data_IF_387302394639
#
_entry.id   IF_387302394639
#
_cell.length_a   1.000
_cell.length_b   1.000
_cell.length_c   1.000
_cell.angle_alpha   90.00
_cell.angle_beta   90.00
_cell.angle_gamma   90.00
#
_symmetry.space_group_name_H-M   'P 1'
#
loop_
_entity.id
_entity.type
_entity.pdbx_description
1 polymer ?
#
# COMPACT_ATOMS: atom_id res chain seq x y z
N UNK A 1 52.66 -28.41 -0.50
CA UNK A 1 52.69 -26.52 -0.37
C UNK A 1 53.51 -26.03 -1.95
N UNK A 2 52.74 -25.42 -2.16
CA UNK A 2 52.72 -24.07 -3.37
C UNK A 2 51.88 -22.71 -2.67
N UNK A 3 52.64 -21.69 -2.37
CA UNK A 3 52.20 -20.41 -2.10
C UNK A 3 52.09 -19.76 -3.35
N UNK A 4 50.91 -19.57 -3.87
CA UNK A 4 50.31 -18.42 -4.68
C UNK A 4 50.31 -16.73 -4.88
N UNK A 5 50.77 -16.25 -5.00
CA UNK A 5 50.82 -14.72 -4.32
C UNK A 5 49.67 -14.53 -5.12
N UNK A 6 48.64 -13.47 -4.70
CA UNK A 6 47.89 -12.85 -5.04
C UNK A 6 48.15 -11.18 -4.91
N UNK A 7 49.03 -10.48 -5.25
CA UNK A 7 49.29 -9.12 -4.95
C UNK A 7 49.02 -8.06 -6.32
N UNK A 8 48.11 -8.23 -7.10
CA UNK A 8 47.87 -8.03 -8.29
C UNK A 8 47.13 -6.92 -8.15
N UNK A 9 45.81 -7.24 -7.63
CA UNK A 9 44.32 -6.80 -7.55
C UNK A 9 43.72 -5.65 -7.19
N UNK A 10 44.83 -4.69 -5.76
CA UNK A 10 44.50 -3.74 -5.12
C UNK A 10 44.34 -2.57 -5.77
N UNK A 11 45.59 -1.89 -7.18
CA UNK A 11 45.76 -1.13 -7.56
C UNK A 11 45.18 -0.39 -7.83
N UNK A 12 43.57 -1.37 -8.95
CA UNK A 12 43.16 -1.26 -9.81
C UNK A 12 41.98 0.05 -9.31
N UNK A 13 41.60 -0.49 -8.28
CA UNK A 13 40.23 -0.37 -7.34
C UNK A 13 40.16 1.13 -6.66
N UNK A 14 41.58 1.68 -6.76
CA UNK A 14 42.02 3.21 -5.90
C UNK A 14 41.85 4.11 -7.45
N UNK A 15 42.05 3.99 -8.65
CA UNK A 15 42.27 4.93 -9.42
C UNK A 15 41.07 5.26 -10.41
N UNK A 16 39.34 4.28 -9.76
CA UNK A 16 38.26 4.55 -10.25
C UNK A 16 38.01 5.33 -9.81
N UNK A 17 37.29 5.14 -8.59
CA UNK A 17 37.36 6.04 -7.15
C UNK A 17 37.38 7.90 -7.55
N UNK A 18 38.56 8.16 -8.10
CA UNK A 18 38.97 9.48 -8.29
C UNK A 18 38.42 10.47 -9.17
N UNK A 19 37.14 10.14 -9.93
CA UNK A 19 36.95 11.07 -11.38
C UNK A 19 35.48 11.41 -11.16
N UNK A 20 35.02 11.14 -10.03
CA UNK A 20 33.14 11.36 -10.18
C UNK A 20 32.86 13.01 -9.41
N UNK A 21 34.16 13.39 -8.88
CA UNK A 21 33.85 15.13 -8.28
C UNK A 21 34.22 16.03 -8.75
N UNK A 22 33.16 16.63 -9.87
CA UNK A 22 33.02 17.77 -10.26
C UNK A 22 31.71 17.81 -11.36
N UNK A 23 30.86 18.50 -10.58
CA UNK A 23 29.66 19.05 -11.40
C UNK A 23 29.01 20.13 -10.30
N UNK A 24 29.51 21.23 -9.98
CA UNK A 24 28.53 22.65 -8.89
C UNK A 24 27.88 23.10 -9.96
N UNK A 25 26.60 23.78 -9.29
CA UNK A 25 25.79 24.53 -10.38
C UNK A 25 25.83 25.56 -10.39
N UNK A 26 25.74 26.44 -10.98
CA UNK A 26 26.15 27.94 -11.02
C UNK A 26 24.97 28.80 -10.37
N UNK A 27 25.58 29.59 -9.36
CA UNK A 27 24.89 30.55 -8.26
C UNK A 27 23.42 31.83 -9.18
N UNK A 28 22.46 31.62 -8.79
CA UNK A 28 21.24 32.13 -9.17
C UNK A 28 21.79 33.76 -9.34
N UNK A 29 21.83 34.59 -10.43
CA UNK A 29 22.30 35.94 -10.03
C UNK A 29 20.80 36.81 -9.81
N UNK A 30 21.37 38.27 -8.75
CA UNK A 30 20.81 38.71 -8.42
C UNK A 30 19.81 39.94 -9.01
N UNK A 31 18.53 39.66 -8.88
CA UNK A 31 17.27 40.44 -9.48
C UNK A 31 17.35 41.98 -8.76
N UNK A 32 17.61 42.90 -9.87
CA UNK A 32 17.50 44.08 -9.62
C UNK A 32 16.42 44.67 -8.48
N UNK A 33 16.02 45.48 -7.78
CA UNK A 33 14.89 46.11 -6.88
C UNK A 33 14.36 47.17 -8.00
N UNK A 34 13.06 47.49 -7.97
CA UNK A 34 12.40 48.06 -8.40
C UNK A 34 12.30 49.59 -7.68
N UNK A 35 13.33 51.20 -8.21
CA UNK A 35 12.99 52.43 -8.01
C UNK A 35 11.66 52.53 -7.65
N UNK A 36 11.49 53.34 -6.44
CA UNK A 36 10.77 54.18 -6.20
C UNK A 36 10.14 55.34 -7.04
N UNK A 37 9.10 55.88 -7.57
CA UNK A 37 9.04 56.76 -8.47
C UNK A 37 8.29 57.51 -8.12
N UNK A 38 8.84 58.99 -7.30
CA UNK A 38 7.65 59.86 -6.73
C UNK A 38 6.78 60.85 -8.24
N UNK A 39 5.19 60.32 -8.04
CA UNK A 39 4.25 61.09 -8.38
C UNK A 39 3.89 62.15 -7.75
N UNK A 40 3.86 63.06 -8.47
CA UNK A 40 3.39 64.44 -8.10
C UNK A 40 1.87 64.77 -7.48
N UNK A 41 2.30 65.08 -6.59
CA UNK A 41 0.57 65.48 -5.70
C UNK A 41 -0.08 66.53 -6.54
N UNK A 42 -1.14 66.24 -6.41
CA UNK A 42 -2.34 66.97 -7.40
C UNK A 42 -2.78 68.19 -6.00
N UNK A 43 -3.16 69.34 -7.04
CA UNK A 43 -3.42 70.47 -6.24
C UNK A 43 -4.62 70.38 -5.73
N UNK A 44 -5.13 70.69 -4.85
CA UNK A 44 -6.79 71.08 -3.91
C UNK A 44 -7.27 72.16 -4.87
N UNK A 45 -8.70 71.00 -5.42
CA UNK A 45 -9.72 71.63 -6.18
C UNK A 45 -10.82 72.19 -4.90
N UNK A 46 -11.35 73.21 -4.87
CA UNK A 46 -12.59 73.31 -4.05
C UNK A 46 -13.88 72.80 -4.15
N UNK A 47 -14.27 71.93 -2.96
CA UNK A 47 -15.69 71.69 -2.80
C UNK A 47 -16.52 72.48 -3.43
N UNK A 48 -17.52 71.02 -3.76
CA UNK A 48 -19.23 71.32 -3.71
C UNK A 48 -19.78 70.58 -2.40
N UNK A 49 -20.40 71.48 -1.19
CA UNK A 49 -21.08 71.14 -0.08
C UNK A 49 -22.08 69.96 0.12
N UNK A 50 -21.49 69.12 0.02
CA UNK A 50 -22.39 67.74 0.42
C UNK A 50 -23.76 67.74 0.94
N UNK A 51 -24.86 67.84 0.56
CA UNK A 51 -26.12 67.77 0.94
C UNK A 51 -26.18 66.61 2.27
N UNK A 52 -26.47 66.66 3.37
CA UNK A 52 -26.34 65.31 4.01
C UNK A 52 -27.50 64.54 3.41
N UNK A 53 -27.39 63.50 3.19
CA UNK A 53 -28.48 62.55 2.86
C UNK A 53 -28.24 61.42 3.70
N UNK A 54 -29.30 61.00 4.60
CA UNK A 54 -29.67 59.98 5.39
C UNK A 54 -29.20 59.00 4.88
N UNK A 55 -28.09 58.11 4.97
CA UNK A 55 -28.04 56.93 4.25
C UNK A 55 -28.59 55.91 5.02
N UNK A 56 -29.50 54.50 4.65
CA UNK A 56 -30.08 53.97 5.77
C UNK A 56 -28.89 52.92 6.26
N UNK A 57 -29.32 53.03 7.82
CA UNK A 57 -28.39 51.86 8.90
C UNK A 57 -28.09 50.71 8.21
N UNK A 58 -27.27 50.58 7.80
CA UNK A 58 -27.25 48.47 6.89
C UNK A 58 -27.49 47.91 8.38
N UNK A 59 -28.50 47.07 8.71
CA UNK A 59 -28.74 46.45 9.83
C UNK A 59 -27.80 45.28 10.14
N UNK A 60 -26.89 45.13 10.48
CA UNK A 60 -25.88 43.84 10.61
C UNK A 60 -27.21 42.72 10.91
N UNK A 61 -27.32 42.06 9.84
CA UNK A 61 -28.46 40.66 9.44
C UNK A 61 -26.89 39.49 10.56
N UNK A 62 -27.33 38.57 11.82
CA UNK A 62 -26.61 37.96 12.55
C UNK A 62 -26.14 37.15 11.46
N UNK A 63 -25.11 36.78 10.84
CA UNK A 63 -24.63 35.99 9.90
C UNK A 63 -24.61 34.52 10.91
N UNK A 64 -25.49 33.37 10.63
CA UNK A 64 -25.78 32.57 10.92
C UNK A 64 -24.43 31.60 10.59
N UNK A 65 -23.02 31.43 11.67
CA UNK A 65 -22.10 30.43 11.86
C UNK A 65 -22.94 29.01 11.63
N UNK A 66 -22.37 28.32 10.57
CA UNK A 66 -22.59 27.57 10.23
C UNK A 66 -22.40 26.40 11.47
N UNK A 67 -23.24 25.83 11.92
CA UNK A 67 -23.56 24.83 13.03
C UNK A 67 -22.61 23.76 12.55
N UNK A 68 -21.57 23.77 12.60
CA UNK A 68 -20.83 22.31 12.28
C UNK A 68 -21.79 21.08 12.96
N UNK A 69 -22.59 20.80 11.89
CA UNK A 69 -23.62 19.45 12.47
C UNK A 69 -22.49 18.02 12.32
N UNK A 70 -21.80 17.67 13.69
CA UNK A 70 -21.30 16.29 14.21
C UNK A 70 -22.08 15.60 13.63
N UNK A 71 -21.31 15.37 12.01
CA UNK A 71 -22.29 13.92 11.41
C UNK A 71 -21.49 12.61 12.24
N UNK A 72 -22.58 11.85 12.53
CA UNK A 72 -22.04 10.56 14.05
C UNK A 72 -20.73 10.13 13.02
N UNK A 73 -19.62 9.96 13.25
CA UNK A 73 -18.82 9.18 12.79
C UNK A 73 -18.84 8.11 12.91
N UNK A 74 -19.44 7.21 11.68
CA UNK A 74 -19.72 5.70 12.16
C UNK A 74 -18.11 4.88 12.61
N UNK A 75 -18.40 4.20 13.65
CA UNK A 75 -17.60 3.21 14.44
C UNK A 75 -17.03 2.51 13.65
N UNK A 76 -15.70 1.95 13.83
CA UNK A 76 -14.93 1.33 12.79
C UNK A 76 -15.82 -0.75 12.79
N UNK A 77 -16.16 -1.28 11.92
CA UNK A 77 -16.71 -2.37 11.98
C UNK A 77 -15.83 -3.64 12.21
N UNK A 78 -14.89 -3.99 12.95
CA UNK A 78 -13.56 -4.78 12.90
C UNK A 78 -14.00 -6.02 12.71
N UNK A 79 -15.60 -6.73 13.05
CA UNK A 79 -15.93 -7.94 12.44
C UNK A 79 -16.09 -7.76 10.85
N UNK A 80 -16.20 -7.17 10.25
CA UNK A 80 -16.70 -7.19 8.69
C UNK A 80 -14.76 -7.02 8.03
N UNK A 81 -13.73 -7.29 9.16
CA UNK A 81 -12.64 -7.26 8.45
C UNK A 81 -12.62 -7.96 7.17
N UNK A 82 -11.97 -7.69 6.14
CA UNK A 82 -10.87 -8.87 5.24
C UNK A 82 -10.12 -8.14 4.86
N UNK A 83 -8.69 -9.41 4.97
CA UNK A 83 -7.57 -9.00 4.13
C UNK A 83 -7.49 -9.14 2.36
N UNK A 84 -7.26 -8.39 2.04
CA UNK A 84 -7.35 -8.12 0.28
C UNK A 84 -6.15 -8.09 -0.47
N UNK A 85 -4.90 -8.40 0.26
CA UNK A 85 -3.42 -8.20 -0.08
C UNK A 85 -2.09 -8.93 1.11
N UNK A 86 -1.53 -9.59 0.73
CA UNK A 86 -0.71 -10.21 1.33
C UNK A 86 0.73 -10.28 0.44
N UNK A 87 1.66 -9.15 0.63
CA UNK A 87 3.02 -9.35 0.10
C UNK A 87 4.55 -9.19 0.95
N UNK A 88 5.28 -10.49 0.29
CA UNK A 88 6.64 -9.89 0.79
C UNK A 88 6.98 -8.70 0.31
N UNK A 89 7.51 -7.93 1.27
CA UNK A 89 8.25 -6.86 1.17
C UNK A 89 9.69 -7.36 1.61
N UNK A 90 11.29 -7.22 0.69
CA UNK A 90 11.88 -7.16 0.26
C UNK A 90 12.85 -6.57 1.85
N UNK A 91 12.39 -5.65 2.46
CA UNK A 91 12.73 -5.19 3.21
C UNK A 91 11.22 -4.62 4.37
N UNK A 92 11.60 -5.60 5.59
CA UNK A 92 10.40 -5.13 6.39
C UNK A 92 8.82 -6.38 6.65
N UNK A 93 9.54 -7.14 6.12
CA UNK A 93 8.56 -8.82 6.02
C UNK A 93 7.82 -8.83 5.07
N UNK A 94 6.32 -8.94 5.52
CA UNK A 94 5.35 -9.08 5.05
C UNK A 94 4.43 -7.42 5.17
N UNK A 95 3.92 -6.80 4.41
CA UNK A 95 3.01 -6.04 3.95
C UNK A 95 1.13 -6.87 3.81
N UNK A 96 0.35 -6.56 4.75
CA UNK A 96 -1.07 -6.60 4.67
C UNK A 96 -2.08 -5.70 4.21
N UNK A 97 -2.70 -5.55 3.32
CA UNK A 97 -3.96 -4.66 3.13
C UNK A 97 -5.06 -5.35 3.38
N UNK A 98 -6.01 -4.31 4.98
CA UNK A 98 -7.47 -4.59 5.37
C UNK A 98 -8.24 -4.05 4.98
N UNK A 99 -9.31 -4.09 4.60
CA UNK A 99 -10.47 -3.91 4.39
C UNK A 99 -11.24 -3.51 6.14
N UNK A 100 -11.90 -2.51 6.78
CA UNK A 100 -12.13 -2.19 7.99
C UNK A 100 -13.08 -1.11 7.81
N UNK A 101 -14.19 -1.55 7.50
CA UNK A 101 -15.65 -0.75 7.23
C UNK A 101 -15.25 0.96 8.11
N UNK A 102 -15.75 1.83 8.27
CA UNK A 102 -15.85 3.12 8.68
C UNK A 102 -14.29 3.13 9.58
N UNK A 103 -13.01 2.21 9.31
CA UNK A 103 -11.86 2.86 10.33
C UNK A 103 -11.72 4.16 9.54
N UNK A 104 -11.06 4.83 10.25
CA UNK A 104 -10.50 6.74 10.44
C UNK A 104 -9.60 6.63 11.47
N UNK A 105 -8.62 5.58 11.60
CA UNK A 105 -7.37 5.35 12.54
C UNK A 105 -6.54 4.54 12.07
N UNK A 106 -5.32 4.61 12.92
CA UNK A 106 -4.29 3.22 13.06
C UNK A 106 -4.80 2.75 13.82
N UNK A 107 -4.81 0.92 14.07
CA UNK A 107 -5.25 0.35 14.72
C UNK A 107 -3.97 -0.85 14.66
N UNK A 108 -3.29 -1.30 15.38
CA UNK A 108 -2.20 -2.71 15.17
C UNK A 108 -2.72 -3.76 15.16
N UNK A 109 -2.35 -4.70 14.20
CA UNK A 109 -3.23 -5.85 14.07
C UNK A 109 -2.34 -7.34 14.54
N UNK A 110 -3.17 -8.17 15.24
CA UNK A 110 -2.59 -9.55 15.70
C UNK A 110 -3.49 -10.59 14.68
N UNK A 111 -2.77 -11.29 13.80
CA UNK A 111 -2.94 -12.12 12.84
C UNK A 111 -2.09 -13.53 12.91
N UNK A 112 -3.38 -14.73 13.65
CA UNK A 112 -2.30 -16.27 14.29
C UNK A 112 -1.28 -15.75 15.25
N UNK A 113 -1.24 -14.98 16.20
CA UNK A 113 0.09 -14.74 16.89
C UNK A 113 0.77 -13.39 16.27
N UNK A 114 0.75 -13.53 14.98
CA UNK A 114 2.06 -12.22 14.55
C UNK A 114 1.69 -10.82 14.77
N UNK A 115 2.48 -9.91 14.84
CA UNK A 115 2.02 -8.57 15.32
C UNK A 115 2.42 -7.99 14.16
N UNK A 116 1.51 -6.97 13.82
CA UNK A 116 1.71 -6.09 12.30
C UNK A 116 0.96 -4.32 12.71
N UNK A 117 2.18 -3.79 12.34
CA UNK A 117 2.00 -2.25 12.45
C UNK A 117 0.99 -1.67 11.72
N UNK A 118 0.12 -1.45 11.53
CA UNK A 118 -0.50 -0.45 10.28
C UNK A 118 -0.68 0.80 10.66
N UNK A 119 -0.83 1.28 9.28
CA UNK A 119 -1.04 3.12 9.04
C UNK A 119 -2.63 2.69 8.72
N UNK A 120 -3.04 4.34 8.71
CA UNK A 120 -4.14 4.25 7.91
C UNK A 120 -3.77 5.79 6.88
N UNK A 121 -4.55 5.91 5.94
CA UNK A 121 -4.54 6.84 4.81
C UNK A 121 -5.51 7.55 4.14
N UNK A 122 -6.01 8.61 4.53
CA UNK A 122 -7.36 9.43 4.20
C UNK A 122 -7.37 9.17 2.51
N UNK A 123 -6.63 8.94 1.93
CA UNK A 123 -6.60 8.95 0.64
C UNK A 123 -7.56 7.19 0.05
N UNK A 124 -7.48 6.20 0.71
CA UNK A 124 -8.11 4.99 1.18
C UNK A 124 -9.12 4.86 2.34
N UNK A 125 -10.33 5.26 2.33
CA UNK A 125 -10.83 5.23 3.17
C UNK A 125 -11.23 3.42 3.20
N UNK A 126 -11.69 3.20 4.61
CA UNK A 126 -11.65 1.97 5.39
C UNK A 126 -10.41 0.79 4.86
N UNK A 127 -9.35 1.07 4.61
CA UNK A 127 -8.25 0.24 4.83
C UNK A 127 -7.25 0.73 5.51
N UNK A 128 -6.83 -0.24 6.00
CA UNK A 128 -5.18 -0.74 6.71
C UNK A 128 -4.35 -0.86 6.17
N UNK A 129 -3.16 0.00 6.24
CA UNK A 129 -1.89 -0.88 5.77
C UNK A 129 -0.56 -1.05 6.82
N UNK A 130 -0.40 -2.52 7.02
CA UNK A 130 0.18 -3.02 7.60
C UNK A 130 1.19 -4.23 7.77
N UNK A 131 2.45 -4.00 8.06
CA UNK A 131 3.87 -4.57 8.53
C UNK A 131 4.41 -5.54 9.26
N UNK A 132 4.56 -6.69 9.03
CA UNK A 132 4.91 -7.61 10.09
C UNK A 132 5.64 -8.71 9.87
N UNK A 133 6.34 -9.31 10.66
CA UNK A 133 8.14 -9.66 10.42
C UNK A 133 7.14 -11.34 9.63
N UNK A 134 7.09 -12.03 9.77
CA UNK A 134 6.48 -13.31 9.31
C UNK A 134 4.81 -13.29 8.67
N UNK A 135 4.79 -14.72 7.50
CA UNK A 135 3.61 -14.56 7.41
C UNK A 135 2.86 -15.35 7.86
N UNK A 136 0.88 -14.43 7.96
CA UNK A 136 0.42 -15.28 8.93
C UNK A 136 -0.23 -16.31 8.52
N UNK A 137 -0.45 -17.83 9.12
CA UNK A 137 -0.98 -18.91 8.64
C UNK A 137 -1.97 -19.35 7.69
N UNK A 138 -2.45 -19.51 6.73
CA UNK A 138 -3.27 -19.40 5.20
C UNK A 138 -3.92 -20.50 5.53
N UNK A 139 -5.46 -20.66 5.46
CA UNK A 139 -6.18 -21.81 5.11
C UNK A 139 -6.73 -22.27 5.85
N UNK A 140 -6.97 -21.56 7.32
CA UNK A 140 -7.00 -21.79 8.43
C UNK A 140 -7.90 -21.12 9.51
N UNK A 141 -8.48 -21.08 10.35
CA UNK A 141 -9.14 -20.60 11.27
C UNK A 141 -8.06 -19.69 12.25
N UNK A 142 -7.69 -18.46 12.08
CA UNK A 142 -6.97 -17.69 12.94
C UNK A 142 -7.14 -17.02 13.85
N UNK A 143 -6.46 -16.34 15.05
CA UNK A 143 -6.92 -14.95 15.47
C UNK A 143 -6.71 -14.30 15.00
N UNK A 144 -8.16 -12.92 15.21
CA UNK A 144 -7.89 -11.29 14.75
C UNK A 144 -7.90 -10.69 15.66
N UNK A 145 -6.82 -9.98 16.10
CA UNK A 145 -7.08 -8.89 16.72
C UNK A 145 -7.04 -7.39 16.18
N UNK A 146 -7.99 -6.59 16.43
CA UNK A 146 -7.54 -5.40 16.45
C UNK A 146 -6.57 -4.21 17.78
N UNK A 147 -5.85 -3.58 18.07
CA UNK A 147 -4.93 -3.09 19.30
C UNK A 147 -5.10 -1.57 18.67
N UNK A 148 -4.83 -0.56 19.74
CA UNK A 148 -4.72 0.50 19.63
C UNK A 148 -3.16 0.74 19.80
N UNK A 149 -3.32 1.47 18.43
CA UNK A 149 -1.42 2.10 17.93
C UNK A 149 -0.40 2.68 19.10
N UNK A 150 -0.80 2.96 20.40
CA UNK A 150 -0.02 3.71 21.30
C UNK A 150 -0.15 2.58 22.71
N UNK A 151 -1.37 2.21 23.25
CA UNK A 151 -1.08 1.04 24.30
C UNK A 151 -1.17 -0.23 24.14
N UNK A 152 -1.47 -0.62 22.94
CA UNK A 152 -1.00 -1.91 22.62
C UNK A 152 -2.37 -3.02 23.67
N UNK A 153 -3.62 -2.15 23.47
CA UNK A 153 -4.66 -2.65 24.24
C UNK A 153 -5.90 -3.06 23.26
N UNK A 154 -5.84 -4.65 23.39
CA UNK A 154 -7.00 -5.30 22.22
C UNK A 154 -8.05 -4.29 22.91
N UNK A 155 -8.56 -3.83 21.56
CA UNK A 155 -10.22 -3.49 21.14
C UNK A 155 -11.50 -4.39 20.57
N UNK A 156 -10.73 -5.19 19.83
CA UNK A 156 -11.55 -5.93 18.90
C UNK A 156 -10.91 -7.62 19.32
N UNK A 157 -11.15 -8.54 19.28
CA UNK A 157 -10.68 -10.16 19.27
C UNK A 157 -11.62 -11.03 18.12
N UNK A 158 -11.55 -11.46 17.16
CA UNK A 158 -12.63 -12.53 16.68
C UNK A 158 -11.74 -13.71 15.82
N UNK A 159 -12.13 -14.43 15.13
CA UNK A 159 -11.40 -15.10 14.07
C UNK A 159 -11.74 -15.19 12.71
N UNK A 160 -10.56 -14.89 11.84
CA UNK A 160 -10.54 -14.81 10.19
C UNK A 160 -10.12 -16.17 9.83
N UNK A 161 -10.15 -16.23 8.60
CA UNK A 161 -10.02 -17.22 7.29
C UNK A 161 -8.98 -16.75 6.68
N UNK A 162 -8.18 -16.70 6.35
CA UNK A 162 -7.03 -16.12 5.62
C UNK A 162 -6.73 -17.25 3.92
N UNK A 163 -8.00 -17.11 3.33
CA UNK A 163 -8.08 -18.10 2.21
C UNK A 163 -7.14 -17.60 1.04
N UNK A 164 -6.12 -18.53 1.00
CA UNK A 164 -4.87 -18.18 -0.21
C UNK A 164 -5.57 -18.13 -1.58
N UNK A 165 -7.04 -18.65 -1.90
CA UNK A 165 -7.66 -18.58 -2.90
C UNK A 165 -8.10 -16.65 -3.13
N UNK A 166 -8.30 -16.04 -1.91
CA UNK A 166 -8.66 -14.92 -2.31
C UNK A 166 -7.47 -13.97 -2.04
N UNK A 167 -6.17 -14.14 -1.74
CA UNK A 167 -5.06 -13.05 -1.69
C UNK A 167 -4.37 -13.28 -2.94
N UNK A 168 -4.80 -12.25 -4.06
CA UNK A 168 -3.96 -12.78 -5.48
C UNK A 168 -2.34 -12.36 -5.33
N UNK A 169 -1.79 -13.06 -6.08
CA UNK A 169 -0.35 -13.49 -5.22
C UNK A 169 0.24 -11.85 -6.14
N UNK A 170 1.09 -10.87 -5.65
CA UNK A 170 1.93 -10.05 -6.62
C UNK A 170 2.10 -10.39 -7.66
N UNK A 171 1.75 -9.45 -8.78
CA UNK A 171 1.69 -9.81 -9.99
C UNK A 171 3.73 -9.28 -10.54
N UNK A 172 4.68 -9.59 -10.96
CA UNK A 172 5.84 -8.88 -11.42
C UNK A 172 5.41 -7.47 -11.81
N UNK A 173 6.65 -6.82 -11.33
CA UNK A 173 6.60 -5.70 -11.90
C UNK A 173 6.76 -5.15 -13.37
N UNK A 174 5.75 -4.34 -13.45
CA UNK A 174 5.90 -3.81 -15.04
C UNK A 174 4.46 -4.34 -15.84
N UNK A 175 3.79 -5.53 -14.95
CA UNK A 175 2.71 -5.76 -14.93
C UNK A 175 1.58 -5.56 -14.06
N UNK A 176 1.37 -3.95 -14.21
CA UNK A 176 0.08 -3.83 -13.10
C UNK A 176 -1.40 -4.26 -13.80
N UNK A 177 -2.08 -4.10 -12.87
CA UNK A 177 -3.39 -4.14 -13.09
C UNK A 177 -3.77 -2.72 -14.23
N UNK A 178 -3.29 -2.06 -14.21
CA UNK A 178 -3.80 -0.21 -14.91
C UNK A 178 -2.98 -0.53 -16.07
N UNK A 179 -2.03 -0.76 -16.60
CA UNK A 179 -0.93 -1.14 -17.54
C UNK A 179 -1.51 -1.89 -18.65
N UNK A 180 -2.69 -2.43 -18.49
CA UNK A 180 -3.49 -3.21 -19.80
C UNK A 180 -5.11 -3.12 -19.61
N UNK A 181 -5.57 -2.95 -20.60
CA UNK A 181 -7.08 -2.93 -20.64
C UNK A 181 -7.63 -4.31 -20.89
N UNK A 182 -6.90 -5.10 -21.21
CA UNK A 182 -7.61 -6.85 -21.45
C UNK A 182 -7.40 -7.25 -20.30
N UNK A 183 -6.47 -7.12 -19.32
CA UNK A 183 -6.51 -8.05 -18.04
C UNK A 183 -7.45 -8.26 -17.18
N UNK A 184 -6.83 -10.06 -17.37
CA UNK A 184 -7.91 -11.08 -17.34
C UNK A 184 -8.55 -11.80 -18.23
N UNK A 185 -8.50 -11.11 -18.91
CA UNK A 185 -8.84 -11.83 -20.37
C UNK A 185 -7.60 -12.79 -20.57
N UNK A 186 -8.57 -14.40 -21.66
CA UNK A 186 -7.82 -14.96 -21.90
C UNK A 186 -6.90 -16.09 -21.45
N UNK A 187 -7.05 -16.03 -19.72
CA UNK A 187 -6.23 -16.56 -18.56
C UNK A 187 -5.73 -18.21 -19.33
N UNK A 188 -4.68 -18.54 -18.66
CA UNK A 188 -4.07 -20.13 -19.40
C UNK A 188 -3.15 -20.42 -17.58
N UNK A 189 -2.71 -21.21 -17.47
CA UNK A 189 -2.70 -21.48 -16.54
C UNK A 189 -1.15 -23.05 -16.93
N UNK A 190 -0.31 -22.80 -16.24
CA UNK A 190 1.31 -23.23 -16.28
C UNK A 190 0.89 -24.14 -14.67
N UNK A 191 0.34 -25.82 -14.65
CA UNK A 191 -0.16 -25.96 -13.07
C UNK A 191 0.19 -27.35 -12.95
N UNK A 192 0.66 -27.37 -11.37
CA UNK A 192 0.91 -29.01 -11.02
C UNK A 192 0.53 -28.75 -9.94
N UNK A 193 0.01 -29.83 -9.64
CA UNK A 193 -1.44 -30.59 -8.26
C UNK A 193 -0.17 -31.67 -8.18
N UNK A 194 0.16 -31.84 -6.42
CA UNK A 194 0.68 -32.53 -5.45
C UNK A 194 0.15 -33.06 -4.67
N UNK A 195 0.41 -34.16 -4.00
CA UNK A 195 0.32 -34.59 -2.62
C UNK A 195 1.22 -34.54 -1.83
N UNK A 196 1.24 -33.85 -0.59
CA UNK A 196 2.72 -34.21 0.24
C UNK A 196 2.61 -35.65 1.14
N UNK A 197 3.56 -36.23 1.79
CA UNK A 197 3.31 -37.36 2.54
C UNK A 197 2.54 -37.04 3.58
N UNK A 198 2.15 -36.33 3.91
CA UNK A 198 0.80 -36.04 5.18
C UNK A 198 -0.55 -36.33 4.74
N UNK A 199 -0.60 -36.76 2.84
CA UNK A 199 -1.82 -36.69 2.32
C UNK A 199 -2.46 -35.50 1.58
N UNK A 200 -2.31 -34.14 2.58
CA UNK A 200 -2.29 -32.83 2.16
C UNK A 200 -2.31 -32.69 0.43
N UNK A 201 -3.52 -32.16 -0.12
CA UNK A 201 -3.01 -31.87 -1.91
C UNK A 201 -2.62 -30.04 -1.86
N UNK A 202 -2.06 -29.80 -2.62
CA UNK A 202 -1.09 -28.43 -2.88
C UNK A 202 -1.32 -28.22 -3.91
N UNK A 203 -0.65 -27.21 -4.72
CA UNK A 203 -0.70 -26.29 -6.12
C UNK A 203 0.01 -25.28 -6.10
N UNK A 204 0.96 -25.62 -7.58
CA UNK A 204 1.75 -24.79 -8.02
C UNK A 204 0.85 -24.42 -9.20
N UNK A 205 0.80 -23.21 -9.20
CA UNK A 205 0.27 -22.73 -10.51
C UNK A 205 0.75 -21.12 -11.02
N UNK A 206 1.25 -21.05 -12.35
CA UNK A 206 1.72 -18.99 -12.82
C UNK A 206 0.96 -19.59 -14.36
N UNK A 207 -0.34 -18.05 -14.03
CA UNK A 207 -1.24 -17.61 -14.58
C UNK A 207 -1.13 -17.07 -15.70
N UNK A 208 -1.08 -16.53 -17.04
CA UNK A 208 -1.12 -15.49 -17.51
C UNK A 208 -1.95 -14.89 -17.85
N UNK A 209 -3.15 -13.90 -18.38
CA UNK A 209 -3.93 -13.47 -19.44
C UNK A 209 -3.20 -12.91 -20.69
N UNK A 210 -4.02 -12.14 -21.52
CA UNK A 210 -4.08 -11.50 -22.62
C UNK A 210 -2.46 -10.34 -22.44
N UNK A 211 -2.18 -10.07 -20.84
CA UNK A 211 -1.41 -8.96 -20.58
C UNK A 211 0.05 -9.64 -20.33
N UNK A 212 -0.08 -10.70 -20.11
CA UNK A 212 1.46 -11.37 -20.23
C UNK A 212 0.91 -11.96 -18.34
N UNK A 213 1.74 -11.92 -17.30
CA UNK A 213 1.55 -12.73 -16.11
C UNK A 213 0.49 -12.04 -15.40
N UNK A 214 -0.41 -12.93 -15.05
CA UNK A 214 -1.46 -12.18 -14.12
C UNK A 214 -1.32 -12.69 -12.42
N UNK A 215 -1.63 -14.31 -12.42
CA UNK A 215 -1.39 -14.18 -10.86
C UNK A 215 -0.59 -16.25 -10.98
N UNK A 216 0.06 -16.36 -9.69
CA UNK A 216 0.01 -17.97 -9.34
C UNK A 216 -0.42 -18.02 -8.17
N UNK A 217 0.04 -19.41 -8.02
CA UNK A 217 -0.37 -20.00 -6.76
C UNK A 217 0.38 -21.27 -6.55
N UNK A 218 0.52 -20.85 -4.68
CA UNK A 218 2.06 -21.62 -4.14
C UNK A 218 1.21 -22.25 -3.37
N UNK A 219 1.05 -23.19 -2.87
CA UNK A 219 0.26 -24.20 -1.98
C UNK A 219 0.89 -24.75 -0.63
N UNK A 220 2.32 -25.34 -2.10
CA UNK A 220 3.50 -26.45 -1.52
C UNK A 220 3.93 -26.11 -0.22
N UNK A 221 4.38 -26.92 0.45
CA UNK A 221 5.09 -27.06 1.40
C UNK A 221 6.68 -27.20 0.82
N UNK A 222 7.21 -26.09 0.76
CA UNK A 222 9.09 -26.06 0.62
C UNK A 222 9.67 -27.10 1.00
N UNK A 223 9.80 -27.78 2.21
CA UNK A 223 10.72 -29.03 2.76
C UNK A 223 10.56 -30.41 2.32
N UNK A 224 9.52 -30.65 1.12
CA UNK A 224 8.84 -31.75 1.21
C UNK A 224 9.59 -32.44 -0.86
N UNK A 225 10.64 -33.31 -0.42
CA UNK A 225 11.68 -34.23 -1.22
C UNK A 225 10.84 -35.68 -1.98
N UNK A 226 9.57 -35.60 -1.75
CA UNK A 226 9.02 -37.32 -2.37
C UNK A 226 7.24 -36.16 -2.37
N UNK A 227 6.49 -36.58 -3.56
CA UNK A 227 5.46 -35.92 -4.18
C UNK A 227 4.57 -37.02 -4.48
N UNK A 228 3.35 -37.64 -4.43
CA UNK A 228 2.85 -38.11 -5.11
C UNK A 228 1.79 -36.92 -6.02
N UNK A 229 1.45 -37.61 -7.49
CA UNK A 229 0.48 -36.97 -8.34
C UNK A 229 -0.72 -36.46 -7.61
N UNK A 230 -1.67 -35.25 -8.21
CA UNK A 230 -2.70 -35.53 -8.37
C UNK A 230 -3.28 -36.44 -9.25
N UNK A 231 -4.76 -37.00 -8.67
CA UNK A 231 -5.40 -37.32 -9.87
C UNK A 231 -6.24 -36.15 -10.07
N UNK A 232 -7.11 -36.95 -11.48
CA UNK A 232 -7.92 -35.86 -11.96
C UNK A 232 -8.97 -35.03 -11.69
N UNK A 233 -9.61 -35.98 -10.46
CA UNK A 233 -10.95 -35.09 -9.53
C UNK A 233 -10.21 -34.27 -8.69
N UNK A 234 -9.04 -34.68 -8.25
CA UNK A 234 -8.13 -34.13 -7.00
C UNK A 234 -7.85 -32.31 -7.91
N UNK A 235 -7.52 -32.59 -9.30
CA UNK A 235 -6.96 -31.63 -10.04
C UNK A 235 -7.80 -30.67 -10.11
N UNK A 236 -9.04 -31.05 -10.51
CA UNK A 236 -10.14 -30.16 -10.86
C UNK A 236 -10.79 -29.56 -9.75
N UNK A 237 -10.56 -30.59 -8.21
CA UNK A 237 -11.17 -29.74 -7.36
C UNK A 237 -10.30 -28.43 -6.79
N UNK A 238 -8.90 -28.45 -6.82
CA UNK A 238 -7.70 -27.54 -6.52
C UNK A 238 -7.54 -26.48 -7.76
N UNK A 239 -7.56 -26.90 -9.20
CA UNK A 239 -7.98 -25.64 -10.35
C UNK A 239 -9.36 -24.86 -9.49
N UNK A 240 -10.65 -25.76 -9.54
CA UNK A 240 -11.30 -24.99 -8.89
C UNK A 240 -11.68 -24.41 -7.45
N UNK A 241 -10.79 -24.55 -6.60
CA UNK A 241 -10.41 -23.70 -5.16
C UNK A 241 -9.51 -22.75 -5.63
N UNK A 242 -8.40 -22.79 -6.70
CA UNK A 242 -7.65 -21.20 -6.69
C UNK A 242 -8.09 -20.11 -7.76
N UNK A 243 -9.61 -20.64 -8.29
CA UNK A 243 -10.23 -20.03 -9.75
C UNK A 243 -9.23 -20.27 -10.82
N UNK A 244 -8.70 -21.25 -11.01
CA UNK A 244 -7.59 -21.95 -12.11
C UNK A 244 -8.71 -22.08 -13.26
N UNK A 245 -9.06 -21.57 -14.20
CA UNK A 245 -9.53 -21.99 -16.17
C UNK A 245 -9.25 -23.60 -16.47
#
# INVERSE_FOLDING_TARGET
>A
MKRLQFHGWMGLLVLTMLVVSACTPPAPAATPTPVSTDTPQPSATATPTATLTLTPTVTATPTQTPTSTLTPTLAPSFEQAKVIELRYQTVGGYQITMVVPAVNAPYNVILGGINFKCSFDEKYPDRLFCFGLAKPPMDQSITLAFLHPDTGKVIYQGKIVLDSRALPTPVPSGYSQYDCPDRGKNVTCEIECRIAPDGVPCMVATCFDACGPYYSVHTCPEDVSQWNMCNDELLREMKSRYNIP
#
